data_IF_230784204567
#
_entry.id   IF_230784204567
#
_cell.length_a   1.000
_cell.length_b   1.000
_cell.length_c   1.000
_cell.angle_alpha   90.00
_cell.angle_beta   90.00
_cell.angle_gamma   90.00
#
_symmetry.space_group_name_H-M   'P 1'
#
loop_
_entity.id
_entity.type
_entity.pdbx_description
1 polymer ?
#
# COMPACT_ATOMS: atom_id res chain seq x y z
N UNK A 1 9.29 9.75 -5.36
CA UNK A 1 9.50 10.92 -4.59
C UNK A 1 10.17 10.25 -3.30
N UNK A 2 11.30 10.78 -2.16
CA UNK A 2 11.62 10.15 -0.88
C UNK A 2 10.62 9.69 -0.15
N UNK A 3 10.61 9.14 0.70
CA UNK A 3 10.28 8.91 1.98
C UNK A 3 9.97 9.76 3.28
N UNK A 4 10.75 10.55 3.67
CA UNK A 4 10.83 11.50 4.25
C UNK A 4 10.18 12.80 3.94
N UNK A 5 10.15 12.99 2.34
CA UNK A 5 9.19 14.37 1.81
C UNK A 5 7.93 13.80 1.71
N UNK A 6 7.21 12.49 1.53
CA UNK A 6 5.94 12.34 1.52
C UNK A 6 5.58 12.09 3.03
N UNK A 7 6.64 11.51 4.17
CA UNK A 7 6.34 11.72 5.91
C UNK A 7 5.90 13.53 6.40
N UNK A 8 7.12 14.29 5.51
CA UNK A 8 6.71 15.78 5.68
C UNK A 8 5.25 15.90 5.57
N UNK A 9 5.22 15.73 4.53
CA UNK A 9 3.26 16.00 3.75
C UNK A 9 2.14 15.54 4.83
N UNK A 10 2.45 14.18 5.04
CA UNK A 10 1.63 13.85 6.11
C UNK A 10 1.51 14.55 7.27
N UNK A 11 2.78 14.35 7.95
CA UNK A 11 2.82 15.69 9.15
C UNK A 11 2.04 16.97 9.33
N UNK A 12 2.42 17.74 7.64
CA UNK A 12 1.59 18.92 7.78
C UNK A 12 0.37 18.84 7.46
N UNK A 13 -0.68 17.64 7.27
CA UNK A 13 -1.97 16.98 7.06
C UNK A 13 -2.28 17.00 8.87
N UNK A 14 -1.55 16.27 9.34
CA UNK A 14 -1.69 16.22 10.83
C UNK A 14 -1.89 17.34 11.16
N UNK A 15 -1.02 18.62 11.03
CA UNK A 15 -1.34 19.66 11.76
C UNK A 15 -2.34 20.28 11.73
N UNK A 16 -2.80 20.33 10.25
CA UNK A 16 -4.33 20.72 9.87
C UNK A 16 -4.94 20.40 10.47
N UNK A 17 -5.33 19.24 10.81
CA UNK A 17 -6.05 18.24 11.58
C UNK A 17 -6.25 18.41 13.19
N UNK A 18 -5.17 18.98 13.60
CA UNK A 18 -5.08 19.09 15.14
C UNK A 18 -4.66 17.38 15.61
N UNK A 19 -4.53 16.54 15.28
CA UNK A 19 -3.69 15.20 15.12
C UNK A 19 -2.28 15.23 15.85
N UNK A 20 -2.00 14.83 16.67
CA UNK A 20 -0.61 14.26 17.35
C UNK A 20 -0.42 12.93 16.61
N UNK A 21 -1.06 12.25 16.71
CA UNK A 21 -0.57 11.19 16.12
C UNK A 21 -1.61 10.59 14.73
N UNK A 22 -0.95 9.64 13.69
CA UNK A 22 -1.54 8.90 12.40
C UNK A 22 -1.63 7.52 12.63
N UNK A 23 -2.94 6.81 12.73
CA UNK A 23 -2.40 5.32 12.56
C UNK A 23 -3.08 4.76 11.21
N UNK A 24 -2.22 4.24 10.14
CA UNK A 24 -2.36 4.14 9.11
C UNK A 24 -2.29 2.18 8.92
N UNK A 25 -3.64 1.92 8.44
CA UNK A 25 -3.69 0.08 8.41
C UNK A 25 -4.20 0.44 6.76
N UNK A 26 -3.68 0.87 6.19
CA UNK A 26 -4.51 0.59 4.28
C UNK A 26 -2.96 0.29 3.90
N UNK A 27 -2.64 -1.09 3.38
CA UNK A 27 -1.49 -1.72 3.00
C UNK A 27 -0.91 -1.22 1.39
N UNK A 28 -1.81 -0.39 0.74
CA UNK A 28 -1.55 0.67 -0.55
C UNK A 28 -0.82 1.52 -0.41
N UNK A 29 -1.21 2.10 1.03
CA UNK A 29 -1.08 3.43 1.39
C UNK A 29 0.78 3.17 1.99
N UNK A 30 0.55 2.44 3.04
CA UNK A 30 1.76 2.14 3.66
C UNK A 30 2.73 1.67 2.52
N UNK A 31 2.88 0.89 1.37
CA UNK A 31 3.51 0.61 0.29
C UNK A 31 3.86 1.82 -0.45
N UNK A 32 3.10 2.37 -0.65
CA UNK A 32 3.52 3.93 -1.30
C UNK A 32 4.16 4.63 -0.71
N UNK A 33 3.66 5.00 0.46
CA UNK A 33 4.24 6.14 1.89
C UNK A 33 6.22 5.63 1.92
N UNK A 34 6.14 4.56 2.19
CA UNK A 34 7.61 3.63 2.64
C UNK A 34 8.84 3.79 1.60
N UNK A 35 7.52 3.68 0.00
CA UNK A 35 8.28 2.54 -1.16
C UNK A 35 9.00 1.39 -1.13
N UNK A 36 7.47 0.29 -0.79
CA UNK A 36 8.22 -0.83 -0.31
C UNK A 36 6.95 -1.82 -1.03
N UNK A 37 7.34 -2.90 -1.35
CA UNK A 37 6.30 -3.88 -2.06
C UNK A 37 6.93 -5.21 -1.38
N UNK A 38 5.49 -6.12 -1.38
CA UNK A 38 5.90 -7.06 -1.16
C UNK A 38 4.86 -8.26 -2.12
N UNK A 39 4.43 -9.61 -1.37
CA UNK A 39 4.06 -10.72 -2.23
C UNK A 39 3.08 -11.56 -0.79
N UNK A 40 2.82 -10.86 -0.32
CA UNK A 40 1.69 -11.79 1.01
C UNK A 40 0.39 -11.72 0.38
N UNK A 41 -0.25 -10.82 -0.62
CA UNK A 41 -1.05 -11.19 -0.93
C UNK A 41 -1.21 -11.28 -2.72
N UNK A 42 -1.70 -12.40 -2.85
CA UNK A 42 -1.84 -13.22 -4.40
C UNK A 42 -2.16 -11.82 -5.37
N UNK A 43 -1.54 -11.67 -6.45
CA UNK A 43 -1.49 -10.67 -7.74
C UNK A 43 -1.65 -9.24 -6.74
N UNK A 44 -0.78 -9.13 -5.46
CA UNK A 44 -0.75 -7.53 -5.43
C UNK A 44 0.42 -7.46 -4.91
N UNK A 45 1.06 -6.48 -5.14
CA UNK A 45 2.41 -6.43 -4.05
C UNK A 45 2.62 -5.43 -3.36
N UNK A 46 1.73 -6.21 -2.40
CA UNK A 46 1.59 -5.61 -0.88
C UNK A 46 1.88 -6.57 -0.11
N UNK A 47 2.27 -6.20 1.45
CA UNK A 47 2.67 -6.83 2.75
C UNK A 47 2.32 -6.32 3.86
N UNK A 48 1.76 -7.31 4.36
CA UNK A 48 1.45 -7.18 5.75
C UNK A 48 1.80 -5.95 6.60
N UNK A 49 1.64 -5.17 7.14
CA UNK A 49 1.97 -3.91 8.08
C UNK A 49 1.12 -2.60 8.38
N UNK A 50 1.65 -1.95 9.62
CA UNK A 50 0.70 -1.09 10.03
C UNK A 50 1.73 0.09 10.20
N UNK A 51 1.29 1.57 9.74
CA UNK A 51 1.89 2.10 10.25
C UNK A 51 1.57 3.16 11.42
N UNK A 52 2.54 3.63 12.82
CA UNK A 52 2.11 4.93 13.48
C UNK A 52 2.93 6.02 13.67
N UNK A 53 2.53 7.07 12.98
CA UNK A 53 3.21 8.58 12.66
C UNK A 53 3.19 9.37 13.48
N UNK A 54 3.88 10.35 14.23
CA UNK A 54 3.94 11.23 15.09
C UNK A 54 4.93 12.30 14.50
N UNK A 55 4.57 13.20 15.18
CA UNK A 55 5.27 14.49 14.41
C UNK A 55 7.01 14.48 14.17
N UNK A 56 7.32 13.49 15.48
CA UNK A 56 8.60 13.72 15.82
C UNK A 56 9.56 12.05 15.42
N UNK A 57 8.31 11.11 15.34
CA UNK A 57 8.48 9.90 15.47
C UNK A 57 7.76 8.96 14.26
N UNK A 58 8.08 7.93 13.46
CA UNK A 58 7.42 6.70 12.46
C UNK A 58 7.99 5.51 13.18
N UNK A 59 6.92 4.37 13.56
CA UNK A 59 6.76 3.17 13.53
C UNK A 59 6.33 2.63 12.06
N UNK A 60 7.24 1.49 11.84
CA UNK A 60 6.35 0.43 10.61
C UNK A 60 6.44 -0.77 11.48
N UNK A 61 5.30 -1.19 11.29
CA UNK A 61 5.00 -2.72 12.32
C UNK A 61 5.06 -3.78 10.43
N UNK A 62 5.76 -4.78 10.42
CA UNK A 62 5.65 -5.69 9.46
C UNK A 62 6.29 -7.09 10.02
N UNK A 63 6.49 -8.23 9.01
CA UNK A 63 7.21 -9.41 9.45
C UNK A 63 8.96 -8.70 9.84
N UNK A 64 10.00 -8.94 10.46
CA UNK A 64 11.32 -8.97 10.63
C UNK A 64 11.86 -9.37 9.51
N UNK A 65 11.42 -10.81 9.40
CA UNK A 65 12.31 -11.67 8.04
C UNK A 65 11.91 -11.47 6.76
N UNK A 66 11.23 -10.70 6.85
CA UNK A 66 10.57 -10.62 5.21
C UNK A 66 11.49 -9.13 4.43
N UNK A 67 11.86 -7.89 5.49
CA UNK A 67 12.94 -7.11 5.11
C UNK A 67 14.44 -7.34 4.96
N UNK A 68 15.04 -6.61 3.51
CA UNK A 68 15.94 -6.82 3.59
C UNK A 68 17.04 -5.91 4.43
N UNK A 69 18.40 -6.31 4.88
CA UNK A 69 19.10 -5.32 5.87
C UNK A 69 19.32 -4.13 5.32
N UNK A 70 19.64 -4.24 3.77
CA UNK A 70 19.71 -2.73 3.19
C UNK A 70 18.56 -1.67 3.68
N UNK A 71 17.58 -2.25 3.41
CA UNK A 71 16.04 -1.49 3.47
C UNK A 71 15.97 -1.26 5.00
N UNK A 72 16.25 -2.69 5.85
CA UNK A 72 16.10 -1.56 7.41
C UNK A 72 17.02 -0.82 7.77
N UNK A 73 18.30 -0.59 7.48
CA UNK A 73 19.56 0.25 7.58
C UNK A 73 18.73 1.36 7.01
N UNK A 74 18.70 1.61 5.97
CA UNK A 74 18.27 2.62 5.47
C UNK A 74 16.67 3.31 6.13
N UNK A 75 15.97 2.72 6.78
CA UNK A 75 14.78 3.36 7.69
C UNK A 75 15.58 3.62 9.04
N UNK A 76 16.55 3.05 9.50
CA UNK A 76 16.97 3.46 10.86
C UNK A 76 17.42 4.92 10.71
N UNK A 77 18.69 4.81 9.08
CA UNK A 77 18.94 6.19 8.92
C UNK A 77 17.69 7.48 8.93
N UNK A 78 16.95 7.11 8.27
CA UNK A 78 15.55 8.23 8.17
C UNK A 78 14.49 8.27 9.21
N UNK A 79 15.15 7.69 10.78
CA UNK A 79 14.40 7.55 12.01
C UNK A 79 13.24 6.96 11.57
N UNK A 80 13.23 5.94 11.19
CA UNK A 80 11.99 4.82 11.05
C UNK A 80 12.28 3.81 11.98
N UNK A 81 11.69 3.75 12.58
CA UNK A 81 11.38 2.29 13.86
C UNK A 81 10.65 1.47 13.18
N UNK A 82 11.37 0.24 12.90
CA UNK A 82 10.86 -1.02 12.55
C UNK A 82 10.72 -2.10 13.76
N UNK A 83 8.87 -2.48 13.94
CA UNK A 83 8.63 -3.27 15.40
C UNK A 83 8.30 -4.46 14.29
N UNK A 84 7.88 -5.71 15.27
CA UNK A 84 7.35 -6.39 14.74
C UNK A 84 5.59 -6.48 14.61
N UNK A 85 4.90 -6.86 13.14
CA UNK A 85 3.76 -7.27 13.24
C UNK A 85 2.68 -7.29 14.45
N UNK A 86 3.34 -7.98 14.87
CA UNK A 86 2.32 -8.66 16.33
C UNK A 86 2.38 -7.57 17.31
N UNK A 87 3.13 -6.89 17.60
CA UNK A 87 3.58 -6.12 18.35
C UNK A 87 2.47 -5.16 18.63
N UNK A 88 1.72 -4.81 16.97
CA UNK A 88 0.93 -3.50 16.99
C UNK A 88 -0.12 -3.14 17.75
N UNK A 89 -0.73 -4.43 18.56
CA UNK A 89 -1.83 -4.67 19.28
C UNK A 89 -1.48 -3.95 20.97
N UNK A 90 -0.42 -4.36 21.14
CA UNK A 90 0.42 -4.16 22.40
C UNK A 90 0.41 -2.54 22.69
N UNK A 91 1.04 -2.40 21.37
CA UNK A 91 1.15 -0.83 21.09
C UNK A 91 0.42 -0.30 21.46
N UNK A 92 -1.02 -0.33 20.72
CA UNK A 92 -1.82 0.74 20.19
C UNK A 92 -2.76 1.00 21.70
N UNK A 93 -2.58 -0.29 22.70
CA UNK A 93 -2.84 -0.47 23.85
C UNK A 93 -2.40 0.60 24.84
N UNK A 94 -1.02 1.29 25.07
CA UNK A 94 -0.64 2.44 25.60
C UNK A 94 -0.12 3.91 24.93
N UNK A 95 -1.33 4.07 24.09
CA UNK A 95 -1.25 5.28 23.51
C UNK A 95 -2.32 6.05 23.67
N UNK A 96 -2.48 7.80 24.19
CA UNK A 96 -3.08 8.56 24.94
C UNK A 96 -3.46 9.42 23.85
N UNK A 97 -2.44 9.96 22.89
CA UNK A 97 -2.48 10.93 22.14
C UNK A 97 -4.02 11.37 21.05
N UNK A 98 -3.70 12.21 20.64
CA UNK A 98 -5.16 12.71 19.49
C UNK A 98 -4.88 12.02 18.06
N UNK A 99 -5.29 10.63 18.03
CA UNK A 99 -5.29 10.01 17.03
C UNK A 99 -5.89 10.09 15.27
N UNK A 100 -5.36 10.19 14.37
CA UNK A 100 -6.28 10.54 13.25
C UNK A 100 -6.13 9.07 12.42
N UNK A 101 -7.29 8.40 12.43
CA UNK A 101 -7.17 7.20 11.72
C UNK A 101 -8.53 7.28 10.41
N UNK A 102 -8.75 6.53 9.59
CA UNK A 102 -10.13 5.96 8.86
C UNK A 102 -10.97 4.85 9.46
N UNK A 103 -12.00 5.34 9.77
CA UNK A 103 -12.64 3.83 9.97
C UNK A 103 -13.24 2.96 9.24
N UNK A 104 -13.29 3.23 8.13
CA UNK A 104 -13.46 1.97 7.20
C UNK A 104 -12.38 1.39 6.72
N UNK A 105 -10.81 2.00 7.11
CA UNK A 105 -9.50 1.17 6.51
C UNK A 105 -9.18 0.60 8.07
N UNK A 106 -9.74 0.60 9.12
CA UNK A 106 -9.51 0.20 10.71
C UNK A 106 -10.26 -0.96 10.78
N UNK A 107 -9.62 -1.41 11.07
CA UNK A 107 -10.15 -2.89 11.43
C UNK A 107 -10.57 -2.67 13.27
N UNK A 108 -11.94 -3.15 13.95
CA UNK A 108 -12.50 -3.30 15.03
C UNK A 108 -11.71 -3.31 16.00
N UNK A 109 -10.81 -4.37 16.26
CA UNK A 109 -9.73 -4.72 16.77
C UNK A 109 -9.11 -3.78 17.29
N UNK A 110 -8.33 -2.76 15.99
CA UNK A 110 -7.34 -1.92 16.72
C UNK A 110 -8.13 -0.46 16.69
N UNK A 111 -8.84 -0.42 16.41
CA UNK A 111 -9.95 0.46 16.90
C UNK A 111 -10.49 1.21 18.25
N UNK A 112 -10.46 -0.32 18.82
CA UNK A 112 -11.12 -0.49 20.27
C UNK A 112 -9.96 -0.38 21.20
N UNK A 113 -8.70 -0.88 20.41
CA UNK A 113 -7.71 -0.77 21.54
C UNK A 113 -7.17 0.55 21.49
N UNK A 114 -7.68 1.38 20.51
CA UNK A 114 -7.29 3.21 21.48
C UNK A 114 -7.77 3.95 21.61
N UNK A 115 -8.56 2.86 22.84
CA UNK A 115 -9.98 3.79 23.71
C UNK A 115 -9.59 5.03 24.77
N UNK A 116 -8.05 5.24 25.09
CA UNK A 116 -7.53 5.92 25.46
C UNK A 116 -7.04 7.51 25.14
N UNK A 117 -7.45 7.05 23.48
CA UNK A 117 -7.12 8.19 22.71
C UNK A 117 -8.09 8.92 22.35
N UNK A 118 -7.89 10.07 21.78
CA UNK A 118 -8.94 11.15 21.08
C UNK A 118 -8.81 10.73 19.87
N UNK A 119 -9.92 9.96 19.01
CA UNK A 119 -10.26 9.93 17.76
C UNK A 119 -10.62 11.00 16.74
N UNK A 120 -9.88 11.24 15.84
CA UNK A 120 -10.34 11.94 14.26
C UNK A 120 -10.57 10.78 13.57
N UNK A 121 -11.53 10.82 13.19
CA UNK A 121 -11.87 9.85 11.92
C UNK A 121 -12.07 10.70 10.97
N UNK A 122 -11.45 10.47 9.89
CA UNK A 122 -11.23 11.17 8.17
C UNK A 122 -10.54 9.90 7.30
N UNK A 123 -10.65 10.49 6.16
CA UNK A 123 -9.70 10.06 4.90
C UNK A 123 -8.12 9.56 5.61
N UNK A 124 -7.64 8.92 5.10
CA UNK A 124 -6.26 8.75 5.19
C UNK A 124 -5.74 10.08 4.18
N UNK A 125 -4.85 10.55 4.60
CA UNK A 125 -4.25 12.02 4.19
C UNK A 125 -3.12 11.47 2.50
N UNK A 126 -3.19 10.41 2.40
CA UNK A 126 -2.00 9.25 2.05
C UNK A 126 -2.79 8.53 0.83
N UNK A 127 -4.39 8.66 0.66
CA UNK A 127 -4.78 8.33 -0.45
C UNK A 127 -5.29 9.45 -1.47
N UNK A 128 -5.41 10.52 -0.84
CA UNK A 128 -5.35 11.40 -2.06
C UNK A 128 -3.80 11.71 -2.49
N UNK A 129 -2.73 12.15 -1.90
CA UNK A 129 -1.44 12.33 -2.26
C UNK A 129 -0.56 10.94 -2.81
N UNK A 130 -0.98 9.89 -2.98
CA UNK A 130 -1.28 8.77 -4.35
C UNK A 130 -1.64 8.72 -5.27
N UNK A 131 -3.00 9.04 -4.69
CA UNK A 131 -3.56 9.39 -6.37
C UNK A 131 -3.32 10.41 -7.08
N UNK A 132 -2.69 11.50 -6.93
CA UNK A 132 -1.93 12.43 -7.50
C UNK A 132 -0.65 12.05 -7.88
N UNK A 133 -0.54 11.88 -8.95
CA UNK A 133 0.73 10.74 -9.91
C UNK A 133 2.00 12.32 -10.59
N UNK A 134 3.48 12.14 -10.56
CA UNK A 134 3.78 12.63 -10.59
C UNK A 134 4.11 12.20 -12.05
N UNK A 135 5.14 13.18 -13.09
CA UNK A 135 5.57 12.98 -14.07
C UNK A 135 6.17 11.27 -14.18
N UNK A 136 7.03 11.17 -14.16
CA UNK A 136 7.70 9.47 -13.97
C UNK A 136 5.97 9.29 -13.27
N UNK A 137 5.82 8.81 -12.74
CA UNK A 137 5.01 7.95 -12.71
C UNK A 137 4.03 8.05 -14.00
N UNK A 138 3.35 9.47 -14.24
CA UNK A 138 2.65 9.12 -15.34
C UNK A 138 3.13 8.22 -16.49
N UNK A 139 4.61 8.53 -17.25
CA UNK A 139 5.12 8.00 -18.10
C UNK A 139 5.08 6.74 -17.72
N UNK A 140 5.52 5.66 -16.90
CA UNK A 140 5.00 4.49 -16.37
C UNK A 140 3.90 3.90 -16.60
N UNK A 141 2.76 4.40 -16.09
CA UNK A 141 1.67 4.26 -16.27
C UNK A 141 1.33 4.43 -18.19
N UNK A 142 1.71 5.58 -19.05
CA UNK A 142 1.41 5.20 -20.36
C UNK A 142 2.02 4.34 -20.74
N UNK A 143 3.34 3.53 -20.16
CA UNK A 143 3.97 2.52 -20.91
C UNK A 143 3.25 1.54 -20.29
N UNK A 144 2.85 1.29 -19.32
CA UNK A 144 1.79 -0.13 -18.83
C UNK A 144 0.69 -0.40 -19.49
N UNK A 145 0.04 0.68 -19.77
CA UNK A 145 -1.13 0.91 -20.29
C UNK A 145 -1.22 0.68 -21.64
N UNK A 146 -0.26 0.86 -22.69
CA UNK A 146 0.64 0.41 -24.13
C UNK A 146 0.32 -1.19 -24.15
N UNK A 147 0.98 -1.71 -23.07
CA UNK A 147 1.74 -3.10 -23.20
C UNK A 147 0.92 -4.14 -22.68
N UNK A 148 -0.04 -3.34 -21.77
CA UNK A 148 -1.58 -4.17 -21.45
C UNK A 148 -2.01 -4.36 -22.67
N UNK A 149 -2.39 -3.47 -23.03
CA UNK A 149 -3.71 -3.04 -24.43
C UNK A 149 -3.16 -3.66 -25.50
N UNK A 150 -1.48 -4.09 -25.99
CA UNK A 150 -1.66 -5.27 -26.74
C UNK A 150 -1.55 -6.68 -26.11
N UNK A 151 -1.47 -6.91 -24.88
CA UNK A 151 -2.18 -8.17 -24.34
C UNK A 151 -3.44 -8.42 -24.70
N UNK A 152 -4.11 -7.43 -24.22
CA UNK A 152 -5.78 -7.71 -24.06
C UNK A 152 -6.13 -7.63 -26.04
N UNK A 153 -5.40 -6.65 -26.78
CA UNK A 153 -5.98 -7.10 -28.31
C UNK A 153 -5.56 -8.39 -28.54
N UNK A 154 -4.25 -9.33 -28.17
CA UNK A 154 -4.25 -10.62 -29.00
C UNK A 154 -5.13 -11.28 -27.97
N UNK A 155 -5.15 -11.04 -26.94
CA UNK A 155 -6.13 -12.50 -26.70
C UNK A 155 -8.01 -11.90 -27.12
N UNK A 156 -8.33 -10.61 -27.46
CA UNK A 156 -9.52 -10.51 -27.51
C UNK A 156 -10.05 -10.85 -29.12
N UNK A 157 -8.82 -10.76 -29.80
CA UNK A 157 -8.69 -11.34 -30.81
C UNK A 157 -8.63 -13.18 -30.40
N UNK A 158 -7.84 -13.69 -30.10
CA UNK A 158 -8.30 -14.93 -29.65
C UNK A 158 -9.34 -15.62 -29.24
N UNK A 159 -10.31 -14.90 -28.64
CA UNK A 159 -11.27 -15.11 -27.70
C UNK A 159 -12.70 -15.15 -28.82
N UNK A 160 -12.64 -14.25 -29.54
CA UNK A 160 -13.58 -13.68 -30.59
C UNK A 160 -12.95 -15.10 -31.62
N UNK A 161 -11.95 -15.85 -32.23
CA UNK A 161 -11.98 -16.52 -32.94
C UNK A 161 -11.88 -18.03 -32.76
N UNK A 162 -11.98 -18.27 -31.06
CA UNK A 162 -12.36 -20.01 -30.60
C UNK A 162 -13.78 -19.40 -29.63
N UNK A 163 -14.48 -18.45 -29.53
CA UNK A 163 -15.81 -18.66 -28.26
C UNK A 163 -16.72 -19.53 -29.52
N UNK A 164 -17.82 -20.25 -28.50
CA UNK A 164 -18.54 -21.35 -29.44
C UNK A 164 -17.99 -22.30 -30.53
N UNK A 165 -16.95 -22.39 -30.71
CA UNK A 165 -15.88 -23.86 -31.62
C UNK A 165 -15.14 -24.54 -30.33
N UNK A 166 -14.25 -23.87 -29.50
CA UNK A 166 -13.63 -25.20 -28.58
C UNK A 166 -14.88 -24.62 -27.30
N UNK A 167 -14.28 -26.09 -26.81
CA UNK A 167 -14.86 -26.16 -24.90
C UNK A 167 -13.98 -24.74 -24.42
N UNK A 168 -14.88 -24.22 -23.17
CA UNK A 168 -13.95 -23.11 -22.82
C UNK A 168 -14.71 -23.00 -21.25
N UNK A 169 -13.57 -22.45 -19.93
CA UNK A 169 -14.05 -21.91 -18.81
C UNK A 169 -13.22 -20.95 -18.44
N UNK A 170 -14.05 -20.55 -17.25
CA UNK A 170 -13.66 -18.74 -17.31
C UNK A 170 -12.06 -19.03 -16.80
N UNK A 171 -11.55 -20.09 -15.97
CA UNK A 171 -10.18 -20.52 -15.83
C UNK A 171 -9.37 -19.82 -17.17
N UNK A 172 -10.03 -21.15 -18.12
CA UNK A 172 -8.59 -21.31 -19.39
C UNK A 172 -8.68 -19.79 -19.86
N UNK A 173 -9.88 -19.18 -19.79
CA UNK A 173 -9.78 -17.63 -20.28
C UNK A 173 -8.75 -16.69 -19.37
N UNK A 174 -9.16 -16.51 -18.42
CA UNK A 174 -8.09 -16.03 -17.44
C UNK A 174 -6.38 -16.28 -17.53
N UNK A 175 -6.51 -17.31 -17.85
CA UNK A 175 -5.17 -18.25 -17.98
C UNK A 175 -4.54 -17.90 -19.31
N UNK A 176 -5.17 -17.64 -20.21
CA UNK A 176 -4.99 -17.27 -21.27
C UNK A 176 -4.56 -15.96 -21.70
N UNK A 177 -5.56 -14.71 -20.77
CA UNK A 177 -4.77 -13.88 -20.72
C UNK A 177 -3.60 -13.28 -20.05
N UNK A 178 -3.59 -13.74 -19.13
CA UNK A 178 -1.74 -14.21 -18.22
C UNK A 178 -0.78 -14.72 -19.27
N UNK A 179 -1.00 -15.86 -20.07
CA UNK A 179 0.44 -16.07 -20.88
C UNK A 179 0.48 -14.92 -22.05
N UNK A 180 -1.03 -13.93 -22.86
CA UNK A 180 -0.71 -13.20 -23.49
C UNK A 180 0.65 -11.92 -22.60
N UNK A 181 0.54 -11.94 -21.47
CA UNK A 181 0.76 -11.05 -20.21
C UNK A 181 2.30 -11.10 -19.66
N UNK A 182 2.50 -12.46 -19.66
CA UNK A 182 3.70 -12.87 -19.64
C UNK A 182 4.94 -12.73 -20.93
N UNK A 183 4.11 -12.35 -22.32
CA UNK A 183 5.05 -12.11 -23.51
C UNK A 183 5.81 -10.75 -22.99
N UNK A 184 5.27 -9.92 -22.44
CA UNK A 184 5.62 -8.23 -22.20
C UNK A 184 6.66 -8.19 -21.73
N UNK A 185 8.02 -7.12 -21.72
CA UNK A 185 8.81 -6.95 -20.72
C UNK A 185 7.94 -6.40 -19.70
N UNK A 186 9.03 -6.85 -18.44
CA UNK A 186 8.53 -6.17 -17.41
C UNK A 186 7.63 -7.00 -16.50
N UNK A 187 6.99 -8.06 -16.90
CA UNK A 187 5.91 -8.76 -16.30
C UNK A 187 6.49 -9.34 -14.77
#
# INVERSE_FOLDING_TARGET
>A
EHTDSKLARVREKMKELNADAFFLSSLPDIAWLFNLRGDDIACTPLFYSYAWITMDKCFLFLRKDCISAVAFQRFKEHGISIRDYMEVSSFLKDQHETVLLNPDLTNYLHYNLLFKCKIIEDKNPTELMKAIKNDIQIDHLKACHINDGIAMTKFMYWLKKNVGKIPMTERMISDRLEEEREKLPDY
#
